data_IF_673194337873
#
_entry.id   IF_673194337873
#
_cell.length_a   1.000
_cell.length_b   1.000
_cell.length_c   1.000
_cell.angle_alpha   90.00
_cell.angle_beta   90.00
_cell.angle_gamma   90.00
#
_symmetry.space_group_name_H-M   'P 1'
#
loop_
_entity.id
_entity.type
_entity.pdbx_description
1 polymer ?
#
# COMPACT_ATOMS: atom_id res chain seq x y z
N UNK A 1 -84.66 28.34 -2.68
CA UNK A 1 -83.75 28.85 -2.12
C UNK A 1 -82.47 27.87 -1.67
N UNK A 2 -81.33 27.77 -2.61
CA UNK A 2 -80.26 26.43 -2.26
C UNK A 2 -79.27 27.21 -2.05
N UNK A 3 -78.72 27.03 -1.22
CA UNK A 3 -77.14 27.22 -0.75
C UNK A 3 -76.16 26.20 -0.95
N UNK A 4 -75.38 26.92 -2.40
CA UNK A 4 -74.54 25.94 -2.33
C UNK A 4 -73.44 25.89 -1.46
N UNK A 5 -72.26 24.87 -0.39
CA UNK A 5 -71.80 25.10 -0.25
C UNK A 5 -70.22 24.67 -0.57
N UNK A 6 -69.08 25.90 -0.51
CA UNK A 6 -68.55 25.86 -1.85
C UNK A 6 -67.44 24.73 -0.76
N UNK A 7 -66.40 23.21 -1.15
CA UNK A 7 -65.53 22.96 -0.52
C UNK A 7 -64.38 23.54 -0.70
N UNK A 8 -64.02 23.99 0.37
CA UNK A 8 -62.69 24.59 0.39
C UNK A 8 -61.56 23.68 0.59
N UNK A 9 -60.78 23.13 -0.50
CA UNK A 9 -59.26 22.09 -0.54
C UNK A 9 -58.67 22.80 -0.01
N UNK A 10 -57.95 22.14 0.67
CA UNK A 10 -57.02 22.96 1.35
C UNK A 10 -55.55 22.88 0.87
N UNK A 11 -54.74 24.09 0.88
CA UNK A 11 -53.75 24.37 -0.31
C UNK A 11 -52.67 23.44 -0.16
N UNK A 12 -52.37 22.93 -1.61
CA UNK A 12 -51.32 21.68 -1.67
C UNK A 12 -49.99 22.07 -1.93
N UNK A 13 -49.75 23.64 -1.06
CA UNK A 13 -48.36 24.09 -1.01
C UNK A 13 -47.59 23.50 -0.56
N UNK A 14 -48.01 22.98 0.99
CA UNK A 14 -47.26 22.47 1.98
C UNK A 14 -46.66 21.08 1.73
N UNK A 15 -47.91 20.45 0.58
CA UNK A 15 -47.47 19.16 0.33
C UNK A 15 -46.26 18.97 -0.38
N UNK A 16 -45.99 19.90 -1.58
CA UNK A 16 -44.86 20.34 -2.36
C UNK A 16 -43.67 20.42 -1.71
N UNK A 17 -43.75 21.44 -1.04
CA UNK A 17 -42.33 21.72 -0.13
C UNK A 17 -42.03 20.75 0.49
N UNK A 18 -42.68 20.17 1.21
CA UNK A 18 -42.51 18.47 2.32
C UNK A 18 -41.61 17.92 0.95
N UNK A 19 -42.29 17.36 -0.16
CA UNK A 19 -41.54 16.71 -0.87
C UNK A 19 -40.49 17.30 -1.47
N UNK A 20 -40.41 18.48 -1.79
CA UNK A 20 -38.74 19.02 -1.98
C UNK A 20 -37.93 18.92 -1.13
N UNK A 21 -38.04 19.37 0.11
CA UNK A 21 -37.15 19.14 1.10
C UNK A 21 -36.80 17.44 1.35
N UNK A 22 -37.66 16.52 1.09
CA UNK A 22 -37.94 15.11 1.76
C UNK A 22 -36.50 14.49 0.48
N UNK A 23 -36.91 14.61 -0.94
CA UNK A 23 -36.12 14.54 -1.99
C UNK A 23 -34.78 15.12 -2.06
N UNK A 24 -34.55 16.55 -1.44
CA UNK A 24 -33.65 16.62 -1.33
C UNK A 24 -32.03 16.30 0.21
N UNK A 25 -32.78 15.94 1.35
CA UNK A 25 -32.43 15.05 1.67
C UNK A 25 -31.57 13.52 1.99
N UNK A 26 -33.00 13.07 0.87
CA UNK A 26 -32.88 11.57 0.20
C UNK A 26 -31.17 11.81 -0.64
N UNK A 27 -31.52 12.92 -1.56
CA UNK A 27 -30.29 13.08 -2.41
C UNK A 27 -29.28 13.85 -1.82
N UNK A 28 -29.12 13.97 -0.69
CA UNK A 28 -27.24 14.50 0.13
C UNK A 28 -27.24 13.22 0.47
N UNK A 29 -28.39 12.80 1.22
CA UNK A 29 -27.61 11.45 1.84
C UNK A 29 -26.84 10.43 1.13
N UNK A 30 -27.43 9.96 -0.46
CA UNK A 30 -27.00 9.90 -1.49
C UNK A 30 -25.69 10.10 -1.95
N UNK A 31 -25.80 11.06 -2.11
CA UNK A 31 -24.62 12.13 -2.33
C UNK A 31 -23.07 11.80 -1.47
N UNK A 32 -23.47 11.78 -0.10
CA UNK A 32 -22.53 11.66 0.84
C UNK A 32 -22.26 9.91 0.94
N UNK A 33 -22.64 9.10 0.76
CA UNK A 33 -22.91 7.80 0.77
C UNK A 33 -21.55 7.63 0.00
N UNK A 34 -21.55 8.31 -1.71
CA UNK A 34 -20.92 7.60 -2.74
C UNK A 34 -19.98 8.52 -3.05
N UNK A 35 -19.71 9.47 -2.12
CA UNK A 35 -18.55 10.48 -2.03
C UNK A 35 -17.49 9.63 -0.94
N UNK A 36 -17.64 9.42 -0.01
CA UNK A 36 -17.34 8.32 1.16
C UNK A 36 -17.14 7.16 0.28
N UNK A 37 -17.45 6.70 -0.31
CA UNK A 37 -17.13 5.09 -1.44
C UNK A 37 -15.89 5.41 -2.12
N UNK A 38 -16.15 7.25 -2.94
CA UNK A 38 -15.34 6.86 -3.92
C UNK A 38 -13.92 7.16 -3.09
N UNK A 39 -13.70 8.13 -2.27
CA UNK A 39 -13.23 8.49 -1.27
C UNK A 39 -11.93 7.27 -0.78
N UNK A 40 -13.02 6.42 -0.77
CA UNK A 40 -12.28 4.70 -0.05
C UNK A 40 -11.46 4.33 -1.02
N UNK A 41 -11.99 4.39 -2.06
CA UNK A 41 -11.41 3.57 -3.18
C UNK A 41 -10.34 4.35 -3.54
N UNK A 42 -10.39 5.20 -3.47
CA UNK A 42 -9.08 6.48 -4.37
C UNK A 42 -7.97 6.32 -3.54
N UNK A 43 -8.15 6.10 -1.82
CA UNK A 43 -7.03 6.03 -0.62
C UNK A 43 -6.91 4.41 -0.92
N UNK A 44 -7.33 3.25 -1.70
CA UNK A 44 -6.79 1.98 -1.68
C UNK A 44 -5.97 1.88 -3.00
N UNK A 45 -6.22 2.54 -3.72
CA UNK A 45 -5.40 2.71 -5.20
C UNK A 45 -4.07 3.28 -4.67
N UNK A 46 -4.27 4.36 -4.22
CA UNK A 46 -2.77 4.99 -3.44
C UNK A 46 -2.09 4.02 -2.74
N UNK A 47 -2.80 3.30 -1.98
CA UNK A 47 -1.76 2.12 -1.12
C UNK A 47 -1.18 1.43 -1.97
N UNK A 48 -1.75 0.47 -2.75
CA UNK A 48 -1.90 -0.40 -3.71
C UNK A 48 -0.40 0.00 -4.80
N UNK A 49 -0.21 0.86 -4.56
CA UNK A 49 0.58 1.78 -5.57
C UNK A 49 1.89 1.56 -4.99
N UNK A 50 1.68 2.11 -3.78
CA UNK A 50 2.83 2.49 -2.72
C UNK A 50 3.33 0.67 -2.42
N UNK A 51 2.97 -0.03 -2.16
CA UNK A 51 2.88 -1.98 -2.04
C UNK A 51 3.31 -1.85 -3.14
N UNK A 52 3.26 -1.78 -4.17
CA UNK A 52 3.51 -1.87 -6.03
C UNK A 52 5.14 -1.61 -6.13
N UNK A 53 5.00 -0.14 -5.68
CA UNK A 53 6.46 0.25 -5.58
C UNK A 53 7.46 -0.53 -4.28
N UNK A 54 7.43 -0.29 -3.56
CA UNK A 54 7.74 -1.24 -2.31
C UNK A 54 8.69 -2.64 -2.79
N UNK A 55 7.45 -3.30 -3.85
CA UNK A 55 7.71 -4.62 -4.18
C UNK A 55 8.79 -5.11 -5.06
N UNK A 56 8.40 -3.66 -6.16
CA UNK A 56 9.56 -3.94 -7.22
C UNK A 56 11.00 -2.87 -6.83
N UNK A 57 11.15 -2.00 -5.95
CA UNK A 57 12.34 -1.69 -5.41
C UNK A 57 13.02 -2.92 -4.51
N UNK A 58 12.58 -3.74 -3.90
CA UNK A 58 12.83 -4.92 -3.14
C UNK A 58 13.34 -6.13 -3.84
N UNK A 59 12.65 -6.37 -4.90
CA UNK A 59 12.80 -7.09 -6.43
C UNK A 59 14.01 -6.86 -6.86
N UNK A 60 13.80 -5.58 -7.12
CA UNK A 60 15.34 -4.78 -7.87
C UNK A 60 16.05 -5.19 -6.98
N UNK A 61 16.22 -4.50 -5.83
CA UNK A 61 17.57 -4.91 -5.27
C UNK A 61 18.34 -5.87 -5.01
N UNK A 62 17.19 -7.16 -4.48
CA UNK A 62 17.58 -8.44 -4.83
C UNK A 62 18.13 -9.16 -5.38
N UNK A 63 17.12 -8.37 -7.20
CA UNK A 63 18.10 -9.05 -8.43
C UNK A 63 19.89 -9.02 -8.61
N UNK A 64 20.20 -7.08 -7.44
CA UNK A 64 21.53 -6.33 -8.14
C UNK A 64 22.06 -7.38 -7.22
N UNK A 65 22.07 -7.95 -5.96
CA UNK A 65 22.45 -8.40 -5.36
C UNK A 65 22.58 -10.05 -6.14
N UNK A 66 21.79 -10.18 -6.59
CA UNK A 66 22.24 -12.13 -6.98
C UNK A 66 22.68 -11.82 -8.06
N UNK A 67 23.19 -10.58 -9.37
CA UNK A 67 23.98 -10.74 -10.00
C UNK A 67 25.41 -9.93 -9.97
N UNK A 68 25.44 -9.84 -8.57
CA UNK A 68 26.51 -9.41 -8.33
C UNK A 68 27.30 -8.02 -7.90
N UNK A 69 26.01 -7.02 -8.44
CA UNK A 69 26.62 -5.69 -8.86
C UNK A 69 26.32 -5.13 -7.42
N UNK A 70 25.68 -5.44 -6.26
CA UNK A 70 25.52 -5.33 -4.98
C UNK A 70 26.30 -6.77 -4.10
N UNK A 71 27.01 -6.12 -2.96
CA UNK A 71 27.55 -7.12 -1.97
C UNK A 71 26.50 -7.74 -1.61
N UNK A 72 26.74 -9.13 -1.18
CA UNK A 72 25.58 -9.92 0.15
C UNK A 72 26.30 -9.39 1.36
N UNK A 73 26.36 -8.04 1.67
CA UNK A 73 26.82 -7.92 3.13
C UNK A 73 25.39 -7.15 3.72
N UNK A 74 25.44 -6.97 5.17
CA UNK A 74 24.34 -6.57 5.59
C UNK A 74 24.83 -4.68 5.76
N UNK A 75 23.65 -4.14 5.35
CA UNK A 75 23.93 -2.65 5.02
C UNK A 75 22.84 -1.80 5.95
N UNK A 76 23.46 -0.54 6.51
CA UNK A 76 22.74 0.29 7.23
C UNK A 76 20.97 0.90 6.38
N UNK A 77 20.40 1.28 6.69
CA UNK A 77 19.35 1.63 5.84
C UNK A 77 19.94 2.70 5.19
N UNK A 78 19.61 2.62 3.70
CA UNK A 78 20.39 3.70 2.86
C UNK A 78 19.33 4.53 1.54
N UNK A 79 19.47 5.62 1.04
CA UNK A 79 18.77 5.91 -0.03
C UNK A 79 18.02 5.38 -0.94
N UNK A 80 17.45 5.54 -1.83
CA UNK A 80 17.34 5.06 -3.13
C UNK A 80 17.79 6.57 -3.85
N UNK A 81 17.81 6.48 -4.79
CA UNK A 81 18.27 7.47 -6.72
C UNK A 81 17.14 8.21 -6.77
N UNK A 82 17.12 9.06 -7.62
CA UNK A 82 15.57 9.90 -7.51
C UNK A 82 14.99 8.83 -9.14
N UNK A 83 13.77 8.42 -8.71
CA UNK A 83 12.83 9.48 -8.34
C UNK A 83 12.24 8.52 -7.16
N UNK A 84 13.10 7.60 -6.31
CA UNK A 84 12.86 7.12 -4.94
C UNK A 84 13.23 7.59 -3.33
N UNK A 85 13.48 9.01 -3.75
CA UNK A 85 14.26 9.45 -2.30
C UNK A 85 13.44 9.48 -1.22
N UNK A 86 12.42 9.00 -1.37
CA UNK A 86 11.40 8.73 -0.24
C UNK A 86 11.33 7.33 0.46
N UNK A 87 12.32 7.02 -0.05
CA UNK A 87 12.37 4.87 -0.09
C UNK A 87 13.63 4.94 0.08
N UNK A 88 14.27 4.08 1.25
CA UNK A 88 15.14 3.29 1.76
C UNK A 88 15.48 2.08 1.72
N UNK A 89 16.21 1.27 1.44
CA UNK A 89 16.78 -0.29 1.97
C UNK A 89 17.65 -0.52 2.59
N UNK A 90 17.53 -1.49 3.20
CA UNK A 90 18.44 -1.95 4.03
C UNK A 90 18.74 -3.37 4.00
N UNK A 91 19.77 -3.93 4.07
CA UNK A 91 20.28 -5.22 3.76
C UNK A 91 20.67 -6.35 5.10
N UNK A 92 19.46 -7.01 5.80
CA UNK A 92 20.06 -7.98 6.74
C UNK A 92 20.73 -8.87 6.05
N UNK A 93 21.90 -9.69 6.07
CA UNK A 93 22.46 -11.13 5.93
C UNK A 93 21.98 -11.94 7.21
N UNK A 94 21.58 -12.94 7.32
CA UNK A 94 21.30 -13.76 8.25
C UNK A 94 22.32 -14.87 7.93
N UNK A 95 23.30 -15.42 8.45
CA UNK A 95 24.29 -16.25 8.88
C UNK A 95 23.33 -17.76 9.13
N UNK A 96 23.91 -19.08 8.70
CA UNK A 96 22.72 -20.24 9.09
C UNK A 96 23.87 -20.36 10.19
N UNK A 97 22.90 -20.91 11.18
CA UNK A 97 23.40 -21.71 12.15
C UNK A 97 23.61 -22.57 12.14
N UNK A 98 24.85 -23.15 12.72
CA UNK A 98 24.95 -24.75 12.63
C UNK A 98 24.26 -26.03 12.84
N UNK A 99 23.04 -25.92 13.59
CA UNK A 99 22.03 -26.67 14.11
C UNK A 99 21.49 -26.46 12.62
N UNK A 100 21.02 -25.85 11.66
CA UNK A 100 20.09 -25.67 10.94
C UNK A 100 20.56 -26.11 9.31
N UNK A 101 21.30 -27.50 9.41
CA UNK A 101 21.46 -28.44 7.78
C UNK A 101 20.85 -27.56 6.82
N UNK A 102 21.36 -25.97 6.10
CA UNK A 102 20.93 -25.77 5.04
C UNK A 102 22.52 -26.57 4.25
N UNK A 103 22.06 -27.64 3.93
CA UNK A 103 23.13 -28.33 2.75
C UNK A 103 22.65 -27.17 1.55
N UNK A 104 24.17 -27.39 1.50
CA UNK A 104 24.28 -26.74 0.25
C UNK A 104 25.31 -25.60 0.27
N UNK A 105 25.63 -24.16 1.45
CA UNK A 105 26.71 -23.42 0.96
C UNK A 105 25.66 -22.06 0.58
N UNK A 106 23.84 -22.13 1.56
CA UNK A 106 22.90 -21.09 0.98
C UNK A 106 23.17 -20.00 2.28
N UNK A 107 23.48 -18.52 1.71
CA UNK A 107 22.96 -17.58 2.90
C UNK A 107 21.60 -17.20 2.74
N UNK A 108 21.08 -17.07 3.88
CA UNK A 108 19.75 -16.43 3.70
C UNK A 108 19.57 -14.75 3.63
N UNK A 109 19.36 -13.74 2.72
CA UNK A 109 19.19 -12.60 2.20
C UNK A 109 18.40 -11.77 2.16
N UNK A 110 17.90 -11.34 3.49
CA UNK A 110 16.30 -10.47 3.67
C UNK A 110 17.01 -8.81 3.29
N UNK A 111 15.96 -8.14 2.29
CA UNK A 111 16.13 -7.10 2.03
C UNK A 111 14.91 -6.36 2.42
N UNK A 112 15.26 -5.20 3.30
CA UNK A 112 14.01 -4.90 3.60
C UNK A 112 13.90 -2.76 3.33
N UNK A 113 12.93 -2.53 2.64
CA UNK A 113 12.39 -1.47 2.15
C UNK A 113 11.72 -0.90 2.68
N UNK A 114 11.93 0.87 3.20
CA UNK A 114 11.06 0.77 4.21
C UNK A 114 10.65 2.90 3.73
N UNK A 115 9.35 2.86 3.62
CA UNK A 115 9.45 4.65 3.40
C UNK A 115 8.26 4.96 4.73
N UNK A 116 9.50 6.27 4.91
CA UNK A 116 9.19 7.09 5.95
C UNK A 116 8.14 7.75 6.42
N UNK A 117 7.70 8.74 4.93
CA UNK A 117 6.35 9.43 5.08
C UNK A 117 5.21 8.23 5.24
N UNK A 118 5.24 7.22 4.84
CA UNK A 118 4.55 6.15 4.88
C UNK A 118 3.76 5.07 6.03
N UNK A 119 5.34 5.49 6.58
CA UNK A 119 5.40 4.14 7.80
C UNK A 119 4.85 2.77 7.40
N UNK A 120 5.48 2.43 5.83
CA UNK A 120 5.51 1.66 5.13
C UNK A 120 6.87 0.49 5.49
N UNK A 121 6.52 -0.68 5.26
CA UNK A 121 8.22 -1.60 5.62
C UNK A 121 7.34 -2.71 4.82
N UNK A 122 8.70 -3.10 3.82
CA UNK A 122 8.25 -4.45 2.91
C UNK A 122 9.25 -5.36 2.68
N UNK A 123 9.24 -6.39 3.48
CA UNK A 123 10.36 -7.35 3.97
C UNK A 123 10.48 -8.66 3.15
N UNK A 124 11.36 -8.89 1.98
CA UNK A 124 11.80 -9.91 0.81
C UNK A 124 13.18 -10.71 1.32
N UNK A 125 12.85 -12.28 1.91
CA UNK A 125 13.81 -13.06 2.01
C UNK A 125 14.37 -14.36 1.23
N UNK A 126 15.35 -13.85 0.50
CA UNK A 126 15.44 -14.97 -0.40
C UNK A 126 17.30 -16.06 0.36
N UNK A 127 17.31 -17.02 0.15
CA UNK A 127 18.73 -18.17 -0.08
C UNK A 127 19.44 -17.63 -1.66
N UNK A 128 20.90 -17.25 -1.50
CA UNK A 128 21.34 -16.89 -2.17
C UNK A 128 22.82 -17.86 -1.92
N UNK A 129 23.08 -18.92 -2.92
CA UNK A 129 24.46 -18.85 -2.91
C UNK A 129 25.85 -17.96 -2.57
N UNK A 130 26.54 -17.68 -1.77
CA UNK A 130 27.57 -16.49 -1.44
C UNK A 130 28.75 -17.14 -3.18
N UNK A 131 29.00 -15.89 -3.96
CA UNK A 131 30.14 -16.34 -4.78
C UNK A 131 31.26 -16.67 -4.50
N UNK A 132 31.44 -17.97 -5.05
CA UNK A 132 32.90 -18.98 -4.74
C UNK A 132 33.80 -17.83 -3.81
N UNK A 133 34.17 -16.91 -4.20
CA UNK A 133 35.41 -15.64 -3.45
C UNK A 133 35.38 -15.67 -2.10
N UNK A 134 34.26 -15.82 -1.46
CA UNK A 134 34.20 -15.91 -0.19
C UNK A 134 34.37 -17.49 0.26
N UNK A 135 34.56 -18.21 -0.52
CA UNK A 135 34.85 -19.35 0.59
C UNK A 135 36.73 -19.87 0.65
N UNK A 136 37.11 -19.21 -0.59
CA UNK A 136 38.56 -19.04 -0.60
C UNK A 136 39.18 -18.01 0.79
N UNK A 137 38.69 -17.29 1.69
CA UNK A 137 39.40 -16.05 2.45
C UNK A 137 38.68 -17.05 3.46
N UNK A 138 38.45 -18.23 3.78
CA UNK A 138 38.71 -19.07 5.24
C UNK A 138 38.75 -20.61 5.08
N UNK A 139 39.85 -20.65 3.95
CA UNK A 139 40.61 -22.08 4.37
C UNK A 139 42.01 -21.31 5.05
#
# INVERSE_FOLDING_TARGET
MIIQLQKNTPPKSGVVLFEVILALVLFSFAAIIIANSFSSSLRSVDRMRNDLDASNLAISTLSEIELGIKPIETSPPTEFEEPFEKWTWQIETTKPNEDLDMRGGLTLVEVIIINEDLGRETRIARMIRPPAEIQSLND
#
